data_IF_908309056512
#
_entry.id   IF_908309056512
#
_cell.length_a   1.000
_cell.length_b   1.000
_cell.length_c   1.000
_cell.angle_alpha   90.00
_cell.angle_beta   90.00
_cell.angle_gamma   90.00
#
_symmetry.space_group_name_H-M   'P 1'
#
loop_
_entity.id
_entity.type
_entity.pdbx_description
1 polymer ?
#
# COMPACT_ATOMS: atom_id res chain seq x y z
N UNK A 1 -54.78 -28.47 22.08
CA UNK A 1 -54.94 -28.81 20.36
C UNK A 1 -55.16 -27.37 20.02
N UNK A 2 -54.11 -26.14 19.25
CA UNK A 2 -53.90 -26.04 18.39
C UNK A 2 -52.36 -25.37 18.48
N UNK A 3 -51.56 -26.35 18.05
CA UNK A 3 -49.77 -25.91 17.92
C UNK A 3 -50.29 -24.70 16.54
N UNK A 4 -49.06 -24.00 16.73
CA UNK A 4 -49.25 -22.88 15.67
C UNK A 4 -47.03 -22.52 15.95
N UNK A 5 -46.96 -23.29 14.90
CA UNK A 5 -45.47 -23.94 15.01
C UNK A 5 -44.80 -22.89 14.19
N UNK A 6 -45.68 -21.46 13.37
CA UNK A 6 -45.43 -20.74 12.07
C UNK A 6 -44.73 -19.34 12.82
N UNK A 7 -44.46 -18.90 14.23
CA UNK A 7 -43.68 -17.93 14.05
C UNK A 7 -42.32 -17.59 14.30
N UNK A 8 -41.85 -19.08 14.84
CA UNK A 8 -40.11 -19.26 14.61
C UNK A 8 -39.72 -19.45 13.42
N UNK A 9 -39.97 -20.12 12.56
CA UNK A 9 -39.33 -19.83 10.80
C UNK A 9 -39.28 -19.05 10.36
N UNK A 10 -40.02 -18.04 10.57
CA UNK A 10 -39.63 -16.33 10.00
C UNK A 10 -38.65 -15.40 10.44
N UNK A 11 -37.85 -16.02 11.61
CA UNK A 11 -36.99 -15.39 12.22
C UNK A 11 -35.08 -15.66 12.10
N UNK A 12 -35.24 -17.19 10.97
CA UNK A 12 -34.19 -18.10 11.34
C UNK A 12 -33.60 -17.88 9.70
N UNK A 13 -34.16 -17.49 8.78
CA UNK A 13 -33.84 -17.02 7.23
C UNK A 13 -32.60 -15.82 6.88
N UNK A 14 -32.44 -14.80 7.78
CA UNK A 14 -31.49 -13.47 7.42
C UNK A 14 -30.44 -13.96 8.43
N UNK A 15 -30.45 -14.66 9.37
CA UNK A 15 -29.00 -14.91 9.74
C UNK A 15 -27.73 -15.67 8.88
N UNK A 16 -27.20 -15.38 8.03
CA UNK A 16 -26.23 -15.72 7.53
C UNK A 16 -25.08 -16.12 8.53
N UNK A 17 -25.16 -17.06 8.58
CA UNK A 17 -24.18 -18.05 9.83
C UNK A 17 -22.77 -17.45 9.09
N UNK A 18 -22.08 -16.21 10.09
CA UNK A 18 -20.70 -16.13 10.10
C UNK A 18 -19.64 -17.08 10.97
N UNK A 19 -19.66 -18.15 10.01
CA UNK A 19 -18.39 -19.00 10.48
C UNK A 19 -17.55 -18.55 11.43
N UNK A 20 -16.87 -19.03 12.38
CA UNK A 20 -15.69 -18.36 13.07
C UNK A 20 -14.46 -18.13 12.08
N UNK A 21 -14.41 -18.70 11.54
CA UNK A 21 -13.40 -19.15 10.57
C UNK A 21 -13.37 -18.13 9.42
N UNK A 22 -14.60 -17.92 8.97
CA UNK A 22 -14.36 -16.61 8.30
C UNK A 22 -14.28 -15.04 8.45
N UNK A 23 -14.56 -14.62 9.50
CA UNK A 23 -14.49 -13.23 10.14
C UNK A 23 -12.98 -13.80 10.49
N UNK A 24 -11.92 -14.42 10.79
CA UNK A 24 -10.86 -14.34 10.86
C UNK A 24 -10.22 -14.22 9.70
N UNK A 25 -10.45 -14.93 8.68
CA UNK A 25 -9.43 -14.41 7.09
C UNK A 25 -9.53 -12.93 7.10
N UNK A 26 -10.71 -12.42 6.90
CA UNK A 26 -10.82 -10.93 6.28
C UNK A 26 -10.07 -9.90 7.52
N UNK A 27 -9.97 -10.44 8.64
CA UNK A 27 -9.76 -9.81 9.99
C UNK A 27 -8.07 -9.90 10.24
N UNK A 28 -7.39 -10.83 9.69
CA UNK A 28 -5.96 -11.01 9.39
C UNK A 28 -5.33 -10.45 8.57
N UNK A 29 -6.18 -10.30 6.89
CA UNK A 29 -5.75 -10.08 5.73
C UNK A 29 -5.96 -8.12 6.21
N UNK A 30 -6.92 -7.64 6.89
CA UNK A 30 -7.01 -6.35 7.39
C UNK A 30 -6.15 -5.59 8.16
N UNK A 31 -5.77 -6.82 9.49
CA UNK A 31 -4.74 -6.29 9.99
C UNK A 31 -3.23 -6.16 9.16
N UNK A 32 -2.80 -7.44 8.54
CA UNK A 32 -1.64 -7.15 7.96
C UNK A 32 -1.66 -6.15 6.96
N UNK A 33 -2.52 -5.49 6.13
CA UNK A 33 -2.48 -4.38 5.29
C UNK A 33 -2.00 -3.33 6.42
N UNK A 34 -2.93 -3.48 6.96
CA UNK A 34 -2.87 -2.14 7.99
C UNK A 34 -1.56 -2.09 8.83
N UNK A 35 -0.67 -3.17 8.75
CA UNK A 35 0.67 -2.86 9.09
C UNK A 35 1.68 -2.63 8.16
N UNK A 36 1.55 -2.39 7.20
CA UNK A 36 2.32 -2.38 5.57
C UNK A 36 1.74 -0.69 5.58
N UNK A 37 0.29 -0.44 5.84
CA UNK A 37 -0.03 0.92 5.64
C UNK A 37 1.06 2.18 6.55
N UNK A 38 0.89 1.46 8.25
CA UNK A 38 1.75 2.04 8.92
C UNK A 38 2.84 2.63 8.63
N UNK A 39 3.38 1.97 7.79
CA UNK A 39 5.37 2.09 7.49
C UNK A 39 4.89 2.84 6.64
N UNK A 40 4.03 2.93 5.73
CA UNK A 40 3.86 4.37 4.59
C UNK A 40 3.24 5.02 4.94
N UNK A 41 2.80 5.41 6.48
CA UNK A 41 2.22 6.76 6.70
C UNK A 41 2.94 7.41 7.33
N UNK A 42 3.76 6.17 8.40
CA UNK A 42 5.19 7.23 8.78
C UNK A 42 6.12 7.82 8.02
N UNK A 43 6.23 7.34 6.48
CA UNK A 43 7.06 7.74 5.75
C UNK A 43 6.31 9.38 5.37
N UNK A 44 5.07 9.33 4.89
CA UNK A 44 4.68 10.67 5.10
C UNK A 44 4.57 11.13 5.63
N UNK A 45 4.41 11.06 6.82
CA UNK A 45 4.94 11.94 8.24
C UNK A 45 6.28 12.85 7.68
N UNK A 46 7.27 12.06 7.60
CA UNK A 46 8.75 12.31 7.70
C UNK A 46 8.89 12.91 5.89
N UNK A 47 7.90 12.66 4.86
CA UNK A 47 8.32 13.29 3.97
C UNK A 47 7.42 14.96 4.40
N UNK A 48 6.63 15.46 4.53
CA UNK A 48 5.97 16.34 5.42
C UNK A 48 6.72 17.49 6.09
N UNK A 49 7.62 16.97 6.98
CA UNK A 49 8.28 17.09 8.71
C UNK A 49 9.53 17.47 7.04
N UNK A 50 10.03 17.16 5.96
CA UNK A 50 11.46 17.24 5.14
C UNK A 50 11.00 18.36 4.85
N UNK A 51 9.53 18.93 4.51
CA UNK A 51 9.53 20.20 3.51
C UNK A 51 8.92 21.33 4.58
N UNK A 52 9.04 20.96 5.88
CA UNK A 52 8.74 21.95 6.48
C UNK A 52 9.23 22.46 7.49
N UNK A 53 10.22 21.46 8.59
CA UNK A 53 10.82 21.09 10.12
C UNK A 53 11.99 21.30 9.96
N UNK A 54 12.63 20.44 8.66
CA UNK A 54 13.79 19.87 8.75
C UNK A 54 14.75 20.46 8.45
N UNK A 55 16.21 20.91 9.16
CA UNK A 55 17.38 21.64 8.95
C UNK A 55 17.79 21.06 7.66
N UNK A 56 18.47 21.77 6.77
CA UNK A 56 19.56 21.53 5.67
C UNK A 56 20.26 20.62 5.78
N UNK A 57 21.10 20.26 6.88
CA UNK A 57 22.40 19.36 6.94
C UNK A 57 21.48 17.65 6.80
N UNK A 58 19.67 17.94 7.09
CA UNK A 58 19.55 16.50 7.25
C UNK A 58 18.78 15.44 6.07
N UNK A 59 19.28 16.06 5.11
CA UNK A 59 18.84 15.41 3.30
C UNK A 59 19.16 13.62 3.43
N UNK A 60 20.43 13.52 3.65
CA UNK A 60 21.00 12.71 3.87
C UNK A 60 20.52 11.56 4.37
N UNK A 61 20.00 11.47 5.73
CA UNK A 61 19.38 10.79 6.95
C UNK A 61 17.89 10.76 6.73
N UNK A 62 17.76 11.97 6.26
CA UNK A 62 16.15 11.64 5.69
C UNK A 62 16.00 10.80 4.83
N UNK A 63 16.39 10.83 3.48
CA UNK A 63 16.90 9.90 2.50
C UNK A 63 16.71 8.30 2.89
N UNK A 64 17.84 7.85 3.59
CA UNK A 64 17.72 6.88 4.18
C UNK A 64 16.42 6.26 5.01
N UNK A 65 15.95 7.23 5.78
CA UNK A 65 14.63 6.89 6.42
C UNK A 65 13.29 6.18 5.51
N UNK A 66 13.65 7.33 4.45
CA UNK A 66 12.44 7.45 3.58
C UNK A 66 12.25 5.54 2.71
N UNK A 67 13.77 5.74 2.02
CA UNK A 67 14.03 4.37 1.68
C UNK A 67 13.82 3.36 2.66
N UNK A 68 14.47 3.28 3.08
CA UNK A 68 13.95 1.88 4.44
C UNK A 68 12.47 1.80 5.00
N UNK A 69 12.04 2.89 4.83
CA UNK A 69 10.81 2.54 5.33
C UNK A 69 9.63 2.46 3.80
N UNK A 70 9.93 2.85 2.77
CA UNK A 70 9.40 2.25 1.98
C UNK A 70 9.83 0.75 0.97
N UNK A 71 11.03 0.74 1.56
CA UNK A 71 10.94 -0.75 1.20
C UNK A 71 10.53 -1.84 2.23
N UNK A 72 10.41 -1.68 3.52
CA UNK A 72 9.77 -2.59 4.74
C UNK A 72 8.62 -2.65 4.35
N UNK A 73 7.86 -1.55 3.99
CA UNK A 73 6.43 -1.29 4.00
C UNK A 73 5.91 -1.88 2.19
N UNK A 74 7.17 -1.98 1.38
CA UNK A 74 6.33 -2.78 0.02
C UNK A 74 6.95 -4.19 0.65
N UNK A 75 8.06 -4.72 1.12
CA UNK A 75 8.09 -6.04 1.17
C UNK A 75 7.55 -6.66 2.49
N UNK A 76 6.56 -5.85 3.20
CA UNK A 76 5.51 -6.42 3.94
C UNK A 76 4.31 -6.72 2.88
N UNK A 77 4.04 -5.91 1.99
CA UNK A 77 2.76 -5.42 1.42
C UNK A 77 2.92 -6.67 0.19
N UNK A 78 4.05 -6.69 -0.30
CA UNK A 78 4.53 -8.08 -1.66
C UNK A 78 5.04 -9.85 -1.14
N UNK A 79 4.98 -9.69 0.15
CA UNK A 79 5.63 -10.89 0.74
C UNK A 79 4.29 -12.50 0.07
N UNK A 80 4.71 -13.69 -0.05
CA UNK A 80 4.15 -14.93 -0.25
C UNK A 80 3.13 -14.73 0.86
N UNK A 81 3.35 -14.24 2.30
CA UNK A 81 2.15 -14.53 2.68
C UNK A 81 1.19 -13.68 2.91
N UNK A 82 1.22 -12.48 2.19
CA UNK A 82 0.20 -11.65 1.90
C UNK A 82 -0.85 -12.07 1.11
N UNK A 83 -0.15 -12.39 -0.28
CA UNK A 83 -0.93 -13.37 -1.37
C UNK A 83 -1.32 -14.53 -0.82
N UNK A 84 -1.07 -14.72 -0.08
CA UNK A 84 -2.07 -16.49 0.75
C UNK A 84 -3.39 -15.52 1.08
N UNK A 85 -2.70 -14.74 2.32
CA UNK A 85 -4.47 -13.86 2.81
C UNK A 85 -4.96 -13.42 2.41
N UNK A 86 -4.70 -13.01 1.34
CA UNK A 86 -5.78 -12.49 0.13
C UNK A 86 -6.38 -13.66 -0.61
N UNK A 87 -5.81 -14.63 -0.95
CA UNK A 87 -6.48 -16.10 -1.31
C UNK A 87 -7.62 -16.72 -0.43
N UNK A 88 -7.17 -16.59 1.01
CA UNK A 88 -8.15 -16.93 2.01
C UNK A 88 -9.28 -15.41 2.34
N UNK A 89 -9.16 -14.82 2.09
CA UNK A 89 -10.10 -13.59 1.97
C UNK A 89 -11.13 -13.92 0.73
N UNK A 90 -10.28 -14.21 -0.15
CA UNK A 90 -10.90 -14.27 -1.71
C UNK A 90 -12.35 -15.13 -1.58
N UNK A 91 -11.92 -16.60 -1.09
CA UNK A 91 -12.57 -17.67 -0.98
C UNK A 91 -13.73 -17.47 0.48
N UNK A 92 -13.54 -16.38 1.09
CA UNK A 92 -14.50 -16.04 2.34
C UNK A 92 -15.52 -14.84 1.56
N UNK A 93 -15.35 -13.82 0.93
CA UNK A 93 -16.20 -13.38 0.22
C UNK A 93 -16.92 -13.90 -1.09
N UNK A 94 -16.46 -15.38 -1.50
CA UNK A 94 -16.82 -15.50 -3.22
C UNK A 94 -18.70 -15.71 -2.92
N UNK A 95 -19.13 -16.34 -1.59
CA UNK A 95 -20.69 -15.98 -1.52
C UNK A 95 -21.00 -14.91 -1.05
N UNK A 96 -20.65 -13.45 -0.81
CA UNK A 96 -21.05 -12.33 -0.60
C UNK A 96 -21.51 -11.34 -1.85
N UNK A 97 -22.69 -10.40 -1.80
CA UNK A 97 -22.79 -9.30 -2.77
C UNK A 97 -21.50 -8.99 -3.15
N UNK A 98 -20.68 -9.12 -4.83
CA UNK A 98 -20.16 -8.17 -5.36
C UNK A 98 -19.53 -6.71 -5.26
N UNK A 99 -20.65 -5.86 -4.73
CA UNK A 99 -20.15 -4.78 -4.39
C UNK A 99 -20.62 -4.59 -2.57
N UNK A 100 -20.58 -5.33 -1.78
CA UNK A 100 -20.35 -5.55 -0.18
C UNK A 100 -19.19 -4.64 -0.39
N UNK A 101 -18.55 -4.02 0.73
CA UNK A 101 -17.37 -3.45 1.00
C UNK A 101 -16.52 -4.24 1.88
N UNK A 102 -16.96 -5.69 2.12
CA UNK A 102 -15.68 -6.54 2.54
C UNK A 102 -15.56 -7.04 0.82
N UNK A 103 -15.95 -7.70 -0.27
CA UNK A 103 -15.88 -7.93 -1.32
C UNK A 103 -15.13 -6.71 -2.47
N UNK A 104 -15.19 -5.75 -2.47
CA UNK A 104 -14.73 -4.36 -2.77
C UNK A 104 -13.49 -4.59 -1.95
N UNK A 105 -13.07 -4.09 -1.10
CA UNK A 105 -11.97 -4.58 -0.31
C UNK A 105 -10.80 -5.19 -0.70
N UNK A 106 -11.18 -6.76 -1.16
CA UNK A 106 -10.45 -7.72 -0.94
C UNK A 106 -10.13 -7.93 -2.62
N UNK A 107 -10.99 -7.57 -3.62
CA UNK A 107 -10.82 -6.99 -4.85
C UNK A 107 -9.79 -5.58 -5.41
N UNK A 108 -9.52 -4.98 -4.51
CA UNK A 108 -9.20 -3.66 -4.83
C UNK A 108 -7.53 -4.55 -4.25
N UNK A 109 -7.81 -5.12 -3.03
CA UNK A 109 -6.58 -5.37 -2.58
C UNK A 109 -5.54 -6.35 -3.12
N UNK A 110 -6.44 -7.60 -3.54
CA UNK A 110 -5.68 -7.98 -4.65
C UNK A 110 -5.26 -6.86 -6.21
N UNK A 111 -5.75 -6.45 -6.50
CA UNK A 111 -5.22 -5.90 -7.89
C UNK A 111 -4.24 -5.03 -7.20
N UNK A 112 -4.11 -3.98 -5.95
CA UNK A 112 -2.80 -3.77 -5.71
C UNK A 112 -1.69 -4.59 -5.70
N UNK A 113 -1.92 -5.77 -4.68
CA UNK A 113 -0.96 -6.58 -4.77
C UNK A 113 0.01 -6.85 -5.87
N UNK A 114 -0.94 -7.68 -6.59
CA UNK A 114 -0.55 -7.72 -8.00
C UNK A 114 0.06 -6.93 -9.03
N UNK A 115 0.12 -5.56 -8.98
CA UNK A 115 0.79 -4.43 -9.36
C UNK A 115 1.78 -4.29 -8.58
N UNK A 116 2.00 -4.50 -7.28
CA UNK A 116 2.95 -4.48 -6.74
C UNK A 116 4.28 -5.31 -6.45
N UNK A 117 4.05 -6.47 -6.54
CA UNK A 117 4.29 -7.47 -6.69
C UNK A 117 5.55 -7.43 -7.73
N UNK A 118 5.28 -6.89 -9.10
CA UNK A 118 6.00 -6.58 -10.18
C UNK A 118 7.26 -5.75 -9.62
N UNK A 119 7.07 -5.02 -8.88
CA UNK A 119 8.07 -3.77 -8.63
C UNK A 119 9.22 -4.52 -7.13
N UNK A 120 10.60 -4.36 -8.39
CA UNK A 120 11.52 -4.85 -7.03
C UNK A 120 11.68 -3.94 -6.24
N UNK A 121 11.65 -4.54 -4.79
CA UNK A 121 11.88 -3.74 -3.69
C UNK A 121 12.98 -2.75 -3.19
N UNK A 122 14.31 -3.46 -4.38
CA UNK A 122 15.10 -2.17 -4.18
C UNK A 122 15.22 -0.93 -5.41
N UNK A 123 13.80 -1.17 -6.44
CA UNK A 123 14.01 -0.21 -7.16
C UNK A 123 12.72 1.00 -6.24
N UNK A 124 11.81 0.48 -5.40
CA UNK A 124 10.46 1.24 -4.41
C UNK A 124 11.62 2.08 -3.92
N UNK A 125 12.63 1.74 -2.89
CA UNK A 125 13.50 2.10 -2.14
C UNK A 125 14.47 3.25 -2.71
N UNK A 126 15.30 2.93 -4.13
CA UNK A 126 16.01 4.13 -4.77
C UNK A 126 15.01 5.31 -5.17
N UNK A 127 13.60 4.88 -5.56
CA UNK A 127 12.97 5.98 -5.69
C UNK A 127 12.77 6.85 -4.56
N UNK A 128 12.54 6.56 -3.32
CA UNK A 128 12.08 7.12 -2.20
C UNK A 128 13.21 8.34 -2.22
N UNK A 129 14.88 7.06 -2.08
CA UNK A 129 16.07 8.02 -1.70
C UNK A 129 16.23 8.95 -2.68
N UNK A 130 15.90 8.64 -4.08
CA UNK A 130 16.45 10.10 -5.11
C UNK A 130 15.09 11.03 -5.02
N UNK A 131 13.53 10.90 -4.62
CA UNK A 131 12.88 11.91 -4.68
C UNK A 131 13.28 12.72 -3.09
N UNK A 132 13.97 12.12 -2.31
CA UNK A 132 13.83 12.70 -1.03
C UNK A 132 15.29 13.54 -1.30
N UNK A 133 16.38 13.25 -2.18
CA UNK A 133 17.43 14.08 -2.10
C UNK A 133 16.70 14.77 -3.37
N UNK A 134 16.79 14.50 -4.50
CA UNK A 134 16.23 15.28 -5.15
C UNK A 134 15.40 17.12 -5.29
N UNK A 135 14.28 16.78 -3.81
CA UNK A 135 13.72 17.75 -3.53
C UNK A 135 14.82 18.68 -2.55
N UNK A 136 15.63 18.26 -2.13
CA UNK A 136 16.51 18.95 -1.37
C UNK A 136 17.44 19.65 -2.33
N UNK A 137 17.79 19.53 -3.60
CA UNK A 137 18.89 19.85 -4.75
C UNK A 137 17.87 20.78 -5.41
N UNK A 138 16.69 20.36 -5.53
CA UNK A 138 15.63 21.33 -6.33
C UNK A 138 14.74 22.48 -5.73
N UNK A 139 15.04 22.86 -3.90
CA UNK A 139 15.01 24.04 -3.40
C UNK A 139 16.01 24.73 -3.96
N UNK A 140 17.10 24.52 -3.64
CA UNK A 140 18.25 25.41 -3.88
C UNK A 140 18.34 25.73 -5.25
N UNK A 141 18.14 24.60 -6.17
CA UNK A 141 18.21 24.85 -7.61
C UNK A 141 17.04 26.43 -8.09
N UNK A 142 16.18 26.03 -7.67
CA UNK A 142 14.59 26.85 -7.52
C UNK A 142 15.22 28.51 -7.47
N UNK A 143 15.63 28.82 -5.64
CA UNK A 143 16.14 30.16 -5.33
C UNK A 143 17.20 30.59 -6.13
N UNK A 144 18.26 29.68 -6.96
CA UNK A 144 19.38 30.19 -7.89
C UNK A 144 18.57 30.28 -9.24
N UNK A 145 17.92 30.14 -9.39
CA UNK A 145 17.74 29.92 -10.91
C UNK A 145 18.25 28.76 -11.83
N UNK A 146 18.83 27.96 -11.22
CA UNK A 146 19.95 27.17 -11.61
C UNK A 146 19.47 25.62 -11.80
N UNK A 147 18.87 25.46 -13.22
CA UNK A 147 18.42 24.07 -13.67
C UNK A 147 19.23 22.87 -13.87
N UNK A 148 20.88 23.70 -13.97
CA UNK A 148 22.47 22.78 -14.18
C UNK A 148 22.18 22.24 -12.95
N UNK A 149 21.65 22.65 -11.37
CA UNK A 149 22.28 21.69 -10.40
C UNK A 149 20.85 20.69 -10.21
N UNK A 150 19.68 20.88 -10.92
CA UNK A 150 18.67 19.67 -10.64
C UNK A 150 18.88 18.78 -11.55
N UNK A 151 19.08 18.90 -13.20
CA UNK A 151 19.43 17.93 -14.41
C UNK A 151 19.27 16.83 -13.64
N UNK A 152 20.64 16.62 -13.40
CA UNK A 152 20.97 15.16 -13.00
C UNK A 152 19.95 14.68 -12.10
N UNK A 153 19.40 15.10 -11.05
CA UNK A 153 18.25 14.61 -10.38
C UNK A 153 17.13 14.11 -11.18
N UNK A 154 16.66 15.23 -12.18
CA UNK A 154 15.45 14.81 -13.00
C UNK A 154 15.75 13.22 -13.88
N UNK A 155 17.05 13.59 -14.34
CA UNK A 155 17.82 12.60 -15.21
C UNK A 155 17.28 11.05 -14.55
N UNK A 156 17.90 11.22 -13.19
CA UNK A 156 17.62 10.18 -12.58
C UNK A 156 16.23 9.38 -12.42
N UNK A 157 15.38 10.69 -11.94
CA UNK A 157 14.56 10.77 -11.44
C UNK A 157 13.01 9.74 -12.49
N UNK A 158 13.36 10.33 -13.78
CA UNK A 158 13.09 9.91 -15.38
C UNK A 158 13.61 8.48 -15.78
N UNK A 159 14.94 8.37 -15.51
CA UNK A 159 14.91 6.44 -15.90
C UNK A 159 14.43 5.64 -14.81
N UNK A 160 14.20 6.20 -13.10
CA UNK A 160 13.92 5.43 -12.42
C UNK A 160 12.08 4.98 -12.65
N UNK A 161 11.23 5.91 -13.14
CA UNK A 161 10.30 6.42 -13.44
C UNK A 161 10.07 5.02 -14.76
N UNK A 162 10.76 5.48 -16.00
CA UNK A 162 11.00 4.42 -17.10
C UNK A 162 11.09 3.19 -16.73
N UNK A 163 12.22 2.50 -15.32
CA UNK A 163 11.96 1.22 -14.93
C UNK A 163 10.99 0.76 -14.23
N UNK A 164 10.42 1.69 -13.62
CA UNK A 164 9.01 1.32 -13.01
C UNK A 164 7.86 0.97 -13.86
N UNK A 165 7.82 1.68 -15.04
CA UNK A 165 6.88 1.82 -15.73
C UNK A 165 7.16 0.13 -16.91
N UNK A 166 8.47 -0.19 -17.40
CA UNK A 166 8.71 -1.39 -17.88
C UNK A 166 8.04 -2.81 -16.97
N UNK A 167 8.69 -2.74 -15.36
CA UNK A 167 7.89 -3.32 -14.65
C UNK A 167 6.34 -3.97 -14.29
N UNK A 168 5.55 -2.82 -14.78
CA UNK A 168 4.00 -2.56 -14.61
C UNK A 168 3.42 -3.36 -16.20
N UNK A 169 4.78 -2.93 -16.89
CA UNK A 169 4.12 -3.18 -18.61
C UNK A 169 2.95 -2.46 -18.71
N UNK A 170 2.20 -2.04 -20.21
CA UNK A 170 1.66 -1.16 -20.72
C UNK A 170 0.68 -2.21 -21.01
N UNK A 171 -0.88 -1.90 -21.35
CA UNK A 171 -2.08 -2.68 -21.85
C UNK A 171 -1.77 -2.56 -23.27
#
# INVERSE_FOLDING_TARGET
MFKNNSIKEILMTTATANTPATHNALTTLFAAVQDAALLHSTANLLGWDQETMMPHGGAELRGRQLSQLARLGHEAFTAPKMGDLISAAEATVASMPTDCADAVNVREIRRDYDKATKLPSSLVAEMAHTASQAQHAWVEARRDSDFKKFQPWLEKNVKLNLQKAQCLGWP
#
